data_IF_594227712035
#
_entry.id   IF_594227712035
#
_cell.length_a   1.000
_cell.length_b   1.000
_cell.length_c   1.000
_cell.angle_alpha   90.00
_cell.angle_beta   90.00
_cell.angle_gamma   90.00
#
_symmetry.space_group_name_H-M   'P 1'
#
loop_
_entity.id
_entity.type
_entity.pdbx_description
1 polymer ?
#
# COMPACT_ATOMS: atom_id res chain seq x y z
N UNK A 1 0.65 0.02 -13.61
CA UNK A 1 -0.58 0.46 -12.82
C UNK A 1 -0.82 -0.42 -12.41
N UNK A 2 -1.31 -0.61 -10.93
CA UNK A 2 -1.89 -1.34 -10.34
C UNK A 2 -3.63 -1.45 -10.63
N UNK A 3 -3.83 -3.17 -10.34
CA UNK A 3 -5.56 -3.09 -10.60
C UNK A 3 -5.75 -4.06 -9.25
N UNK A 4 -7.04 -3.58 -8.31
CA UNK A 4 -6.94 -4.39 -7.03
C UNK A 4 -8.93 -4.58 -7.38
N UNK A 5 -9.07 -5.67 -6.86
CA UNK A 5 -10.55 -6.17 -7.13
C UNK A 5 -10.78 -6.03 -5.92
N UNK A 6 -12.27 -5.38 -5.71
CA UNK A 6 -12.58 -5.43 -4.51
C UNK A 6 -12.33 -6.42 -3.64
N UNK A 7 -12.28 -6.13 -2.41
CA UNK A 7 -12.24 -6.80 -1.26
C UNK A 7 -10.97 -7.38 -1.28
N UNK A 8 -9.88 -7.53 -2.05
CA UNK A 8 -8.43 -8.02 -2.10
C UNK A 8 -7.65 -6.68 -1.02
N UNK A 9 -6.89 -7.25 -0.77
CA UNK A 9 -5.67 -6.75 0.25
C UNK A 9 -4.26 -7.04 -0.22
N UNK A 10 -3.00 -6.00 -0.24
CA UNK A 10 -1.51 -6.50 -0.09
C UNK A 10 -1.36 -6.66 1.20
N UNK A 11 -0.14 -7.19 1.52
CA UNK A 11 0.50 -7.87 2.81
C UNK A 11 0.72 -7.11 2.99
N UNK A 12 0.60 -6.95 4.97
CA UNK A 12 1.29 -5.67 5.63
C UNK A 12 3.03 -5.70 5.60
N UNK A 13 3.34 -4.68 4.99
CA UNK A 13 4.69 -4.94 4.77
C UNK A 13 5.40 -3.68 4.58
N UNK A 14 6.98 -3.58 4.13
CA UNK A 14 7.77 -2.30 4.18
C UNK A 14 9.26 -2.37 3.31
N UNK A 15 9.88 -1.27 2.96
CA UNK A 15 11.14 -1.51 1.83
C UNK A 15 12.17 -0.93 2.79
N UNK A 16 12.81 -1.02 2.66
CA UNK A 16 14.01 -0.38 3.23
C UNK A 16 14.52 0.29 2.46
N UNK A 17 14.97 -0.05 1.15
CA UNK A 17 15.82 0.84 0.33
C UNK A 17 15.00 1.42 -1.01
N UNK A 18 14.05 1.22 -1.13
CA UNK A 18 12.75 2.10 -2.54
C UNK A 18 11.41 3.55 -1.59
N UNK A 19 11.65 4.31 -2.32
CA UNK A 19 11.02 5.22 -1.22
C UNK A 19 9.86 5.07 -2.81
N UNK A 20 8.00 4.86 -2.28
CA UNK A 20 7.05 5.33 -2.97
C UNK A 20 6.17 5.94 -2.85
N UNK A 21 5.26 6.69 -4.07
CA UNK A 21 4.04 7.51 -3.64
C UNK A 21 2.87 7.05 -4.82
N UNK A 22 1.34 6.80 -3.93
CA UNK A 22 1.01 6.01 -4.90
C UNK A 22 0.11 7.17 -5.14
N UNK A 23 -0.86 6.62 -6.65
CA UNK A 23 -1.58 7.55 -6.62
C UNK A 23 -2.86 6.90 -7.15
N UNK A 24 -4.52 7.34 -6.54
CA UNK A 24 -5.57 6.57 -6.98
C UNK A 24 -6.04 7.17 -7.95
N UNK A 25 -6.33 6.20 -9.12
CA UNK A 25 -7.02 7.09 -10.55
C UNK A 25 -8.42 6.70 -10.62
N UNK A 26 -8.36 5.54 -9.79
CA UNK A 26 -9.97 5.29 -9.78
C UNK A 26 -10.23 4.77 -8.88
N UNK A 27 -11.56 4.29 -8.30
CA UNK A 27 -12.22 3.24 -7.11
C UNK A 27 -11.98 3.97 -5.57
N UNK A 28 -11.97 3.23 -4.71
CA UNK A 28 -11.52 3.35 -3.16
C UNK A 28 -10.59 2.44 -2.51
N UNK A 29 -9.36 2.77 -1.90
CA UNK A 29 -8.78 2.23 -0.67
C UNK A 29 -8.20 2.44 0.50
N UNK A 30 -8.66 1.36 1.47
CA UNK A 30 -8.08 1.76 2.78
C UNK A 30 -7.07 1.68 2.96
N UNK A 31 -6.03 2.35 3.26
CA UNK A 31 -4.75 2.47 3.82
C UNK A 31 -4.00 2.10 5.28
N UNK A 32 -3.93 1.41 5.53
CA UNK A 32 -3.33 1.03 6.81
C UNK A 32 -2.09 1.63 6.33
N UNK A 33 -1.27 2.60 7.56
CA UNK A 33 0.50 3.30 7.83
C UNK A 33 0.68 3.14 9.05
N UNK A 34 2.16 2.62 9.45
CA UNK A 34 2.47 2.30 10.63
C UNK A 34 3.99 2.26 10.98
N UNK A 35 4.34 3.07 11.80
CA UNK A 35 6.06 2.59 12.00
C UNK A 35 6.64 1.71 12.72
N UNK A 36 5.37 1.14 13.37
CA UNK A 36 5.82 -0.62 14.22
C UNK A 36 5.47 -1.41 13.02
N UNK A 37 5.74 -2.67 13.76
CA UNK A 37 5.08 -3.68 13.06
C UNK A 37 3.94 -4.20 13.50
N UNK A 38 3.13 -3.60 14.74
CA UNK A 38 1.86 -4.11 14.86
C UNK A 38 0.61 -3.53 13.84
N UNK A 39 -0.01 -4.00 13.25
CA UNK A 39 -1.33 -3.50 12.89
C UNK A 39 -1.96 -2.68 13.35
N UNK A 40 -2.01 -2.93 14.81
CA UNK A 40 -3.11 -2.57 15.80
C UNK A 40 -2.81 -1.18 16.01
N UNK A 41 -1.31 -0.58 16.10
CA UNK A 41 -1.30 0.60 16.38
C UNK A 41 -1.08 1.49 14.71
N UNK A 42 -1.27 0.75 13.69
CA UNK A 42 -1.49 1.48 12.43
C UNK A 42 -2.45 2.49 12.62
N UNK A 43 -2.10 3.54 11.60
CA UNK A 43 -3.50 4.19 11.05
C UNK A 43 -4.20 4.21 9.81
N UNK A 44 -5.39 4.69 9.78
CA UNK A 44 -6.42 4.70 8.65
C UNK A 44 -6.31 5.55 7.72
N UNK A 45 -6.41 5.66 6.45
CA UNK A 45 -6.78 6.77 5.57
C UNK A 45 -7.46 5.72 3.89
N UNK A 46 -8.67 6.31 3.97
CA UNK A 46 -9.64 6.09 3.18
C UNK A 46 -8.73 7.15 2.11
N UNK A 47 -8.85 6.34 0.63
CA UNK A 47 -7.92 7.36 -0.59
C UNK A 47 -9.19 6.88 -1.68
N UNK A 48 -9.47 7.93 -2.04
CA UNK A 48 -10.85 8.43 -3.07
C UNK A 48 -9.91 8.75 -4.22
N UNK A 49 -10.36 8.55 -5.64
CA UNK A 49 -9.91 9.25 -6.95
C UNK A 49 -8.82 10.77 -6.86
N UNK A 50 -7.59 10.67 -7.56
CA UNK A 50 -7.11 11.64 -7.29
C UNK A 50 -6.03 12.28 -6.02
N UNK A 51 -6.16 11.22 -4.85
CA UNK A 51 -5.34 11.36 -3.97
C UNK A 51 -4.36 10.70 -4.10
N UNK A 52 -3.37 11.34 -3.10
CA UNK A 52 -1.61 10.86 -3.30
C UNK A 52 -1.26 10.34 -1.67
N UNK A 53 -0.42 9.63 -1.97
CA UNK A 53 0.30 9.28 -0.34
C UNK A 53 1.48 8.77 -0.32
N UNK A 54 2.31 9.23 0.01
CA UNK A 54 3.76 8.84 0.05
C UNK A 54 4.59 7.89 0.93
N UNK A 55 4.41 6.76 0.78
CA UNK A 55 5.53 5.72 1.83
C UNK A 55 6.61 5.69 1.23
N UNK A 56 7.24 6.20 2.89
CA UNK A 56 8.46 6.57 2.73
C UNK A 56 9.28 5.09 3.33
N UNK A 57 10.56 5.31 2.91
CA UNK A 57 11.36 3.86 3.43
C UNK A 57 11.12 3.49 5.12
N UNK A 58 10.74 2.47 5.15
CA UNK A 58 10.71 2.02 6.83
C UNK A 58 9.36 1.79 6.79
N UNK A 59 8.59 2.59 6.32
CA UNK A 59 7.02 2.61 6.44
C UNK A 59 6.04 1.63 6.43
N UNK A 60 5.27 0.85 7.57
CA UNK A 60 4.49 -0.07 6.97
C UNK A 60 3.53 0.28 6.68
N UNK A 61 2.60 -0.76 5.55
CA UNK A 61 1.88 0.01 4.87
C UNK A 61 1.10 -1.96 4.39
N UNK A 62 -0.50 -1.35 4.46
CA UNK A 62 -1.18 -2.01 3.58
C UNK A 62 -2.61 -1.73 2.99
N UNK A 63 -2.77 -1.83 1.81
CA UNK A 63 -3.83 -1.51 1.12
C UNK A 63 -5.27 -2.44 0.96
N UNK A 64 -6.14 -2.01 1.21
CA UNK A 64 -7.53 -2.90 1.12
C UNK A 64 -8.44 -2.30 -0.14
N UNK A 65 -8.77 -2.90 -0.85
CA UNK A 65 -9.39 -2.39 -2.31
C UNK A 65 -11.28 -2.29 -1.48
N UNK A 66 -11.62 -1.42 -1.45
CA UNK A 66 -13.37 -1.26 -0.92
C UNK A 66 -14.40 -1.10 -2.58
N UNK A 67 -13.21 -0.97 -3.16
CA UNK A 67 -13.79 -1.29 -4.81
C UNK A 67 -12.88 -1.55 -5.95
N UNK A 68 -13.57 -1.97 -7.03
CA UNK A 68 -12.29 -2.18 -7.98
C UNK A 68 -11.86 -1.05 -8.10
N UNK A 69 -10.32 -0.85 -8.51
CA UNK A 69 -9.13 0.10 -8.17
C UNK A 69 -8.14 -0.14 -9.04
N UNK A 70 -8.04 1.54 -9.87
CA UNK A 70 -6.69 1.46 -10.49
C UNK A 70 -5.58 2.35 -9.67
N UNK A 71 -4.61 1.62 -9.52
CA UNK A 71 -3.59 2.58 -8.49
C UNK A 71 -2.52 2.34 -9.38
N UNK A 72 -1.75 3.98 -9.46
CA UNK A 72 -0.25 4.37 -10.13
C UNK A 72 0.65 4.25 -9.03
N UNK A 73 1.49 3.48 -8.70
CA UNK A 73 2.67 3.54 -7.98
C UNK A 73 4.19 4.11 -8.86
N UNK A 74 4.52 5.07 -7.89
CA UNK A 74 5.97 5.86 -8.67
C UNK A 74 7.00 5.67 -7.32
N UNK A 75 8.10 4.75 -7.82
CA UNK A 75 8.96 4.40 -6.79
C UNK A 75 10.52 4.14 -7.33
N UNK A 76 11.29 4.91 -6.24
CA UNK A 76 12.69 5.03 -6.72
C UNK A 76 13.33 3.89 -7.45
N UNK A 77 14.12 2.60 -6.88
CA UNK A 77 14.26 1.63 -7.24
C UNK A 77 13.71 0.81 -6.75
N UNK A 78 13.69 -0.09 -7.77
CA UNK A 78 12.66 -1.52 -7.18
C UNK A 78 13.62 -3.11 -7.32
N UNK A 79 13.90 -3.60 -6.02
CA UNK A 79 14.41 -4.64 -5.35
C UNK A 79 13.42 -5.46 -4.76
N UNK A 80 13.45 -7.09 -5.55
CA UNK A 80 12.35 -8.13 -5.07
C UNK A 80 12.60 -8.28 -3.79
N UNK A 81 13.81 -8.76 -3.11
CA UNK A 81 14.34 -8.71 -1.47
C UNK A 81 14.05 -7.46 -0.75
N UNK A 82 13.91 -6.38 -1.15
CA UNK A 82 13.30 -5.13 -0.27
C UNK A 82 12.16 -5.33 0.05
N UNK A 83 11.19 -6.34 -0.32
CA UNK A 83 9.66 -6.55 0.50
C UNK A 83 9.69 -7.00 1.11
N UNK A 84 9.59 -6.71 2.79
CA UNK A 84 9.74 -7.14 3.89
C UNK A 84 8.49 -7.31 4.61
N UNK A 85 8.07 -8.78 4.49
CA UNK A 85 6.21 -9.02 4.82
C UNK A 85 6.30 -9.45 6.04
N UNK A 86 5.64 -8.16 6.92
CA UNK A 86 4.89 -8.88 8.20
C UNK A 86 4.02 -9.47 8.56
N UNK A 87 2.71 -9.37 7.57
CA UNK A 87 1.60 -10.07 7.54
C UNK A 87 1.32 -10.51 5.90
N UNK A 88 0.82 -11.82 5.42
CA UNK A 88 0.79 -11.88 4.38
C UNK A 88 -0.51 -11.14 3.87
N UNK A 89 -0.89 -10.96 2.85
CA UNK A 89 -2.08 -10.73 2.02
C UNK A 89 -2.74 -11.66 1.31
N UNK A 90 -3.30 -11.25 0.44
CA UNK A 90 -4.04 -12.20 -0.41
C UNK A 90 -3.74 -11.86 -1.82
N UNK A 91 -3.97 -12.86 -2.83
CA UNK A 91 -3.25 -13.20 -4.56
C UNK A 91 -3.83 -12.01 -5.03
N UNK A 92 -3.57 -10.75 -5.34
CA UNK A 92 -4.07 -9.50 -6.31
C UNK A 92 -4.38 -9.73 -7.67
#
# INVERSE_FOLDING_TARGET
>A
MLFFNKGKRCSWHYHKIKDETFYLQSGSILLFYGETASLEDAKTLLLEPGDKFHIYRGLRHQMVAQADSELFEFSTQHFDEDSNRVIAGDTL
#
